data_IF_183636688707
#
_entry.id   IF_183636688707
#
_cell.length_a   1.000
_cell.length_b   1.000
_cell.length_c   1.000
_cell.angle_alpha   90.00
_cell.angle_beta   90.00
_cell.angle_gamma   90.00
#
_symmetry.space_group_name_H-M   'P 1'
#
loop_
_entity.id
_entity.type
_entity.pdbx_description
1 polymer ?
#
# COMPACT_ATOMS: atom_id res chain seq x y z
N UNK A 1 5.74 17.79 8.50
CA UNK A 1 5.64 16.51 8.90
C UNK A 1 4.75 15.61 8.08
N UNK A 2 3.65 15.74 8.24
CA UNK A 2 2.64 15.63 6.92
C UNK A 2 1.97 15.82 5.94
N UNK A 3 2.72 17.00 5.29
CA UNK A 3 2.59 17.40 3.82
C UNK A 3 4.06 17.00 3.40
N UNK A 4 4.81 16.81 3.52
CA UNK A 4 6.07 16.56 2.81
C UNK A 4 5.87 14.94 2.19
N UNK A 5 5.14 13.98 2.96
CA UNK A 5 4.48 12.67 2.96
C UNK A 5 3.84 12.88 1.44
N UNK A 6 2.75 13.67 1.08
CA UNK A 6 2.41 14.02 0.20
C UNK A 6 2.78 14.61 -0.76
N UNK A 7 3.73 15.39 -0.89
CA UNK A 7 5.04 16.04 -1.87
C UNK A 7 5.86 15.34 -2.55
N UNK A 8 6.27 14.50 -1.26
CA UNK A 8 7.07 12.93 -1.98
C UNK A 8 6.27 12.26 -2.91
N UNK A 9 5.00 12.02 -2.28
CA UNK A 9 4.08 10.88 -3.41
C UNK A 9 3.49 11.59 -4.47
N UNK A 10 3.34 13.24 -4.86
CA UNK A 10 2.89 14.04 -6.00
C UNK A 10 4.64 14.45 -6.38
N UNK A 11 5.36 14.29 -6.30
CA UNK A 11 7.01 14.43 -7.30
C UNK A 11 7.32 12.99 -7.90
N UNK A 12 6.99 11.78 -6.59
CA UNK A 12 7.86 10.65 -7.42
C UNK A 12 6.53 9.92 -7.92
N UNK A 13 5.17 10.07 -8.36
CA UNK A 13 4.36 9.48 -9.33
C UNK A 13 3.87 10.67 -9.79
N UNK A 14 3.80 11.66 -9.49
CA UNK A 14 3.62 12.51 -11.18
C UNK A 14 4.47 12.70 -12.46
N UNK A 15 5.98 12.01 -11.76
CA UNK A 15 7.57 11.94 -12.39
C UNK A 15 7.81 10.97 -13.25
N UNK A 16 7.30 9.37 -12.36
CA UNK A 16 6.98 8.17 -13.16
C UNK A 16 5.92 7.84 -13.68
N UNK A 17 6.13 7.73 -14.70
CA UNK A 17 5.34 7.39 -15.98
C UNK A 17 5.47 6.00 -15.72
N UNK A 18 4.72 5.36 -14.20
CA UNK A 18 4.59 4.10 -14.19
C UNK A 18 3.51 3.48 -15.21
N UNK A 19 3.47 2.65 -16.55
CA UNK A 19 3.12 2.16 -17.41
C UNK A 19 1.41 2.56 -17.32
N UNK A 20 0.92 2.19 -18.33
CA UNK A 20 -0.68 1.71 -18.21
C UNK A 20 -1.02 1.12 -17.65
N UNK A 21 -0.59 -0.21 -17.34
CA UNK A 21 -0.31 -1.48 -17.01
C UNK A 21 -1.02 -1.35 -15.92
N UNK A 22 0.09 -1.20 -14.71
CA UNK A 22 -0.66 -0.39 -13.27
C UNK A 22 -1.67 0.75 -13.22
N UNK A 23 -1.94 1.22 -14.12
CA UNK A 23 -3.41 1.94 -13.53
C UNK A 23 -4.40 1.41 -13.97
N UNK A 24 -4.07 0.15 -14.90
CA UNK A 24 -5.28 -0.68 -15.45
C UNK A 24 -5.55 -1.30 -14.51
N UNK A 25 -4.58 -2.07 -13.80
CA UNK A 25 -5.00 -3.00 -12.97
C UNK A 25 -5.61 -2.08 -11.05
N UNK A 26 -5.22 -1.26 -10.72
CA UNK A 26 -5.55 -0.22 -9.87
C UNK A 26 -6.77 0.00 -9.83
N UNK A 27 -7.31 -0.14 -11.51
CA UNK A 27 -8.88 0.55 -11.72
C UNK A 27 -9.62 -0.72 -11.18
N UNK A 28 -9.03 -1.92 -12.12
CA UNK A 28 -9.62 -3.07 -12.42
C UNK A 28 -9.53 -3.53 -10.65
N UNK A 29 -8.71 -3.25 -9.15
CA UNK A 29 -9.01 -3.95 -8.51
C UNK A 29 -10.17 -2.98 -7.79
N UNK A 30 -10.03 -1.61 -7.77
CA UNK A 30 -11.53 -1.29 -6.88
C UNK A 30 -12.10 -1.37 -7.89
N UNK A 31 -12.71 -1.66 -9.11
CA UNK A 31 -13.80 -2.22 -9.51
C UNK A 31 -14.56 -3.62 -8.59
N UNK A 32 -13.28 -4.35 -8.64
CA UNK A 32 -13.63 -5.69 -8.18
C UNK A 32 -14.07 -5.65 -6.55
N UNK A 33 -13.23 -4.80 -5.64
CA UNK A 33 -14.08 -4.47 -4.47
C UNK A 33 -14.94 -3.76 -4.75
N UNK A 34 -15.68 -2.98 -5.39
CA UNK A 34 -16.72 -2.25 -5.22
C UNK A 34 -18.09 -3.51 -6.08
N UNK A 35 -17.68 -4.29 -6.15
CA UNK A 35 -18.31 -5.88 -6.72
C UNK A 35 -18.26 -6.40 -5.72
N UNK A 36 -17.49 -6.63 -4.59
CA UNK A 36 -17.67 -7.68 -3.38
C UNK A 36 -16.25 -9.09 -3.93
N UNK A 37 -16.45 -8.53 -5.19
CA UNK A 37 -15.36 -9.57 -5.55
C UNK A 37 -13.79 -9.54 -5.29
N UNK A 38 -13.24 -10.00 -3.65
CA UNK A 38 -12.15 -9.76 -3.09
C UNK A 38 -11.16 -10.42 -3.21
N UNK A 39 -11.20 -11.76 -3.88
CA UNK A 39 -9.88 -12.47 -4.31
C UNK A 39 -9.42 -11.91 -5.99
N UNK A 40 -10.40 -11.23 -6.42
CA UNK A 40 -10.31 -10.87 -7.66
C UNK A 40 -9.12 -9.58 -7.50
N UNK A 41 -9.66 -8.26 -6.61
CA UNK A 41 -9.06 -7.28 -6.42
C UNK A 41 -7.70 -7.73 -5.66
N UNK A 42 -7.57 -9.01 -4.52
CA UNK A 42 -6.25 -8.93 -4.23
C UNK A 42 -5.19 -8.90 -5.18
N UNK A 43 -5.81 -10.09 -6.16
CA UNK A 43 -4.98 -10.45 -7.23
C UNK A 43 -4.14 -9.07 -7.91
N UNK A 44 -4.78 -8.13 -8.40
CA UNK A 44 -5.04 -7.34 -9.00
C UNK A 44 -4.44 -6.32 -8.71
N UNK A 45 -4.76 -5.88 -7.18
CA UNK A 45 -3.67 -5.10 -5.87
C UNK A 45 -2.00 -5.72 -6.26
N UNK A 46 -2.05 -6.90 -6.20
CA UNK A 46 -0.43 -7.28 -5.79
C UNK A 46 -0.01 -7.21 -6.94
N UNK A 47 -0.32 -7.27 -8.21
CA UNK A 47 0.09 -6.95 -9.64
C UNK A 47 0.83 -5.61 -9.77
N UNK A 48 -0.15 -4.36 -8.84
CA UNK A 48 0.34 -3.08 -8.89
C UNK A 48 1.50 -2.98 -8.23
N UNK A 49 1.39 -3.77 -6.88
CA UNK A 49 3.33 -3.58 -5.90
C UNK A 49 4.19 -4.50 -6.46
N UNK A 50 3.71 -5.20 -7.67
CA UNK A 50 4.84 -5.98 -7.94
C UNK A 50 5.51 -5.10 -9.17
N UNK A 51 5.08 -4.03 -9.88
CA UNK A 51 5.68 -3.38 -10.57
C UNK A 51 5.78 -1.65 -9.89
N UNK A 52 4.85 -0.65 -8.78
CA UNK A 52 4.79 0.10 -8.19
C UNK A 52 4.80 -0.09 -6.82
N UNK A 53 5.87 -0.60 -6.24
CA UNK A 53 5.62 -1.24 -4.68
C UNK A 53 5.24 -0.22 -3.65
N UNK A 54 5.85 1.61 -4.12
CA UNK A 54 5.32 1.96 -3.46
C UNK A 54 4.18 2.83 -3.75
N UNK A 55 3.11 2.25 -4.31
CA UNK A 55 1.57 2.46 -4.15
C UNK A 55 0.89 2.14 -3.27
N UNK A 56 0.50 3.11 -2.36
CA UNK A 56 0.12 3.03 -0.90
C UNK A 56 -1.84 2.81 -1.06
N UNK A 57 -2.21 3.82 -1.72
CA UNK A 57 -3.41 2.78 -2.17
C UNK A 57 -3.60 1.53 -2.39
N UNK A 58 -2.61 0.81 -3.25
CA UNK A 58 -2.75 -0.83 -3.20
C UNK A 58 -2.25 -1.48 -1.95
N UNK A 59 -1.38 -0.82 -1.14
CA UNK A 59 -1.44 -1.45 0.22
C UNK A 59 -2.67 -1.73 1.00
N UNK A 60 -3.68 -0.04 0.99
CA UNK A 60 -4.72 0.33 1.76
C UNK A 60 -5.62 -0.95 1.44
N UNK A 61 -5.58 -0.60 -0.25
CA UNK A 61 -6.72 -1.84 -0.59
C UNK A 61 -6.62 -3.26 -0.36
N UNK A 62 -5.08 -3.50 -0.16
CA UNK A 62 -4.59 -5.07 0.18
C UNK A 62 -5.28 -5.08 2.21
N UNK A 63 -4.57 -4.48 2.80
CA UNK A 63 -4.93 -4.27 4.18
C UNK A 63 -6.73 -4.22 4.30
N UNK A 64 -7.59 -3.52 3.92
CA UNK A 64 -8.94 -3.34 3.84
C UNK A 64 -9.46 -4.32 3.07
N UNK A 65 -8.88 -5.46 2.55
CA UNK A 65 -9.48 -6.90 2.08
C UNK A 65 -8.62 -7.73 3.19
N UNK A 66 -8.46 -7.60 4.44
CA UNK A 66 -7.78 -8.54 5.43
C UNK A 66 -6.59 -9.08 5.07
N UNK A 67 -5.92 -8.87 4.09
CA UNK A 67 -4.25 -9.32 3.69
C UNK A 67 -3.53 -9.17 4.58
N UNK A 68 -2.48 -10.20 5.40
CA UNK A 68 -1.88 -9.77 6.60
C UNK A 68 -1.06 -8.63 6.20
N UNK A 69 -0.24 -8.00 7.21
CA UNK A 69 0.48 -6.87 7.27
C UNK A 69 1.82 -7.41 6.82
N UNK A 70 2.21 -8.81 7.37
CA UNK A 70 3.08 -9.32 7.43
C UNK A 70 3.82 -9.69 5.56
N UNK A 71 2.66 -10.11 4.93
CA UNK A 71 2.38 -10.37 3.47
C UNK A 71 2.81 -9.56 2.38
N UNK A 72 1.64 -7.65 3.04
CA UNK A 72 2.11 -6.69 2.19
C UNK A 72 3.44 -6.00 2.45
N UNK A 73 4.17 -6.43 3.62
CA UNK A 73 5.57 -5.83 4.13
C UNK A 73 6.37 -6.53 3.25
N UNK A 74 6.54 -7.73 3.13
CA UNK A 74 7.29 -8.52 2.28
C UNK A 74 7.47 -8.32 1.37
N UNK A 75 6.14 -7.74 0.57
CA UNK A 75 6.41 -7.33 -1.38
C UNK A 75 6.88 -6.00 -1.50
N UNK A 76 7.37 -5.33 -0.11
CA UNK A 76 7.58 -4.07 -0.18
C UNK A 76 9.33 -3.90 0.12
N UNK A 77 9.76 -5.04 0.48
CA UNK A 77 10.88 -5.01 2.25
C UNK A 77 12.02 -4.79 0.75
N UNK A 78 12.56 -5.19 -0.23
CA UNK A 78 13.35 -4.92 -1.14
C UNK A 78 13.50 -3.49 -1.52
N UNK A 79 12.36 -2.40 -1.50
CA UNK A 79 12.38 -1.53 -2.01
C UNK A 79 12.81 -0.57 -0.30
N UNK A 80 12.14 -0.95 0.55
CA UNK A 80 12.58 -0.40 1.87
C UNK A 80 14.02 -0.70 2.06
N UNK A 81 14.41 -1.75 1.92
CA UNK A 81 16.04 -1.67 2.02
C UNK A 81 16.94 -0.72 1.13
N UNK A 82 16.41 -1.12 0.05
CA UNK A 82 17.25 -0.21 -1.18
C UNK A 82 16.82 1.37 -0.90
N UNK A 83 15.96 1.95 -0.24
CA UNK A 83 15.52 3.36 -0.05
C UNK A 83 16.41 3.73 0.88
N UNK A 84 17.06 4.18 1.14
CA UNK A 84 17.50 5.33 2.68
C UNK A 84 16.35 5.82 3.11
N UNK A 85 16.32 5.96 4.42
CA UNK A 85 15.30 6.86 5.12
C UNK A 85 13.63 6.19 4.89
N UNK A 86 13.79 5.00 4.37
CA UNK A 86 12.42 4.63 3.78
C UNK A 86 11.76 3.86 5.26
N UNK A 87 12.08 3.57 6.39
CA UNK A 87 11.82 2.66 7.16
C UNK A 87 10.41 3.17 8.08
N UNK A 88 10.04 4.44 8.01
CA UNK A 88 8.77 4.86 8.24
C UNK A 88 7.19 3.70 7.61
N UNK A 89 8.01 3.29 6.42
CA UNK A 89 7.03 2.61 5.37
C UNK A 89 6.61 1.80 6.10
N UNK A 90 7.36 0.78 6.92
CA UNK A 90 7.49 -0.13 7.61
C UNK A 90 6.45 0.08 8.88
N UNK A 91 6.31 0.99 9.58
CA UNK A 91 5.94 1.10 10.51
C UNK A 91 4.61 1.44 10.39
N UNK A 92 4.15 2.25 9.03
CA UNK A 92 3.43 2.76 8.18
C UNK A 92 2.25 1.82 8.56
N UNK A 93 2.60 0.41 7.58
CA UNK A 93 1.78 -0.54 6.93
C UNK A 93 1.52 -1.67 8.35
N UNK A 94 2.59 -1.74 9.37
CA UNK A 94 2.12 -2.32 10.55
C UNK A 94 1.24 -1.56 10.97
N UNK A 95 1.26 -0.51 11.21
CA UNK A 95 -0.37 0.87 12.26
C UNK A 95 -1.41 0.43 11.01
N UNK A 96 -1.33 0.73 9.84
CA UNK A 96 -2.92 0.26 8.84
C UNK A 96 -3.38 -1.05 9.31
N UNK A 97 -2.54 -2.31 9.06
CA UNK A 97 -2.77 -3.60 9.60
C UNK A 97 -3.40 -3.42 10.77
N UNK A 98 -3.59 -3.02 12.05
CA UNK A 98 -3.56 -3.14 13.58
C UNK A 98 -5.07 -2.25 12.83
N UNK A 99 -5.35 -1.00 12.56
CA UNK A 99 -6.74 -0.56 11.77
C UNK A 99 -7.28 -1.26 11.44
N UNK A 100 -7.16 -2.32 10.27
CA UNK A 100 -8.11 -2.78 9.55
C UNK A 100 -8.58 -4.01 10.77
N UNK A 101 -7.39 -4.72 11.24
CA UNK A 101 -8.22 -5.30 12.43
C UNK A 101 -8.84 -5.01 13.23
N UNK A 102 -8.94 -3.97 13.71
CA UNK A 102 -9.48 -3.31 14.70
C UNK A 102 -8.83 -2.50 15.73
N UNK A 103 -7.41 -2.93 16.15
CA UNK A 103 -6.83 -3.21 17.36
C UNK A 103 -6.54 -1.72 17.41
N UNK A 104 -7.27 -0.56 17.57
CA UNK A 104 -7.25 0.79 17.23
C UNK A 104 -5.95 1.56 17.93
N UNK A 105 -5.73 0.91 20.06
CA UNK A 105 -5.08 0.97 20.54
C UNK A 105 -3.71 0.69 20.18
N UNK A 106 -3.34 -0.40 19.56
CA UNK A 106 -2.34 -1.01 18.80
C UNK A 106 -1.18 -0.11 17.63
N UNK A 107 -2.34 0.33 17.21
CA UNK A 107 -1.99 1.21 15.83
C UNK A 107 -1.83 2.63 15.88
N UNK A 108 -2.48 3.21 16.96
CA UNK A 108 -2.01 4.10 18.38
C UNK A 108 -0.68 4.13 18.62
N UNK A 109 0.01 3.45 19.18
CA UNK A 109 1.38 2.96 19.66
C UNK A 109 1.87 2.72 18.65
N UNK A 110 2.01 2.38 17.68
CA UNK A 110 2.81 1.95 16.61
C UNK A 110 3.10 3.46 15.62
N UNK A 111 2.19 4.09 15.95
CA UNK A 111 2.35 5.52 15.18
C UNK A 111 3.12 6.70 15.98
N UNK A 112 2.94 6.61 17.65
CA UNK A 112 3.51 7.74 18.18
C UNK A 112 4.06 6.65 19.60
#
# INVERSE_FOLDING_TARGET
VCRDVYLIYRLVFNGCYCSVFPQINMMLANLYRKAGQERSAVTSYKEVLRQCPLALDAIIGLLSLSVKGAEVASMTMDVIQSIPNLEWLSVWIKAYAFIHAGDNQRAINTIW
#
